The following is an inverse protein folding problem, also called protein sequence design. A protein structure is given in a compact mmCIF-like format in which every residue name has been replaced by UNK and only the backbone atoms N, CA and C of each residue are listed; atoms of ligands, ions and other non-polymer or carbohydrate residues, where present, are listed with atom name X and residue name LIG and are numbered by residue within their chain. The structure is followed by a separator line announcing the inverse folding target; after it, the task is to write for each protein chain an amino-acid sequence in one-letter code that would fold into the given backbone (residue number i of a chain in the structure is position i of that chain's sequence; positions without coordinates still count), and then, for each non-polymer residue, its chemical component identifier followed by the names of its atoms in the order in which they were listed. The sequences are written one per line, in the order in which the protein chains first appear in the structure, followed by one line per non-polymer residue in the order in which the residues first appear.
data_IF_218322354035
#
_entry.id   IF_218322354035
#
_cell.length_a   1.000
_cell.length_b   1.000
_cell.length_c   1.000
_cell.angle_alpha   90.00
_cell.angle_beta   90.00
_cell.angle_gamma   90.00
#
_symmetry.space_group_name_H-M   'P 1'
#
loop_
_entity.id
_entity.type
_entity.pdbx_description
1 polymer ?
#
# COMPACT_ATOMS: atom_id res chain seq x y z
N UNK A 1 -5.72 3.31 -8.68
CA UNK A 1 -4.57 2.59 -8.14
C UNK A 1 -4.52 1.26 -7.95
N UNK A 2 -3.64 0.27 -8.42
CA UNK A 2 -3.93 -1.22 -8.29
C UNK A 2 -3.83 -1.46 -6.79
N UNK A 3 -3.01 -1.09 -5.51
CA UNK A 3 -3.18 -1.35 -4.76
C UNK A 3 -4.60 -0.78 -3.78
N UNK A 4 -5.18 0.36 -4.07
CA UNK A 4 -6.26 0.61 -3.55
C UNK A 4 -7.57 -0.59 -3.77
N UNK A 5 -7.68 -0.72 -5.34
CA UNK A 5 -8.72 -1.75 -5.13
C UNK A 5 -8.20 -3.28 -4.57
N UNK A 6 -6.91 -3.61 -4.56
CA UNK A 6 -7.07 -5.12 -4.38
C UNK A 6 -7.38 -4.61 -2.57
N UNK A 7 -6.60 -3.63 -2.33
CA UNK A 7 -7.04 -3.26 -0.16
C UNK A 7 -8.85 -3.23 -0.20
N UNK A 8 -9.62 -2.60 -0.92
CA UNK A 8 -11.07 -3.01 -1.06
C UNK A 8 -11.70 -4.34 -0.93
N UNK A 9 -10.76 -4.83 -1.83
CA UNK A 9 -11.76 -6.18 -2.37
C UNK A 9 -10.97 -7.20 -1.05
N UNK A 10 -9.93 -6.88 -0.74
CA UNK A 10 -9.68 -7.69 0.79
C UNK A 10 -10.23 -7.51 1.93
N UNK A 11 -11.14 -5.99 2.08
CA UNK A 11 -11.72 -5.90 3.19
C UNK A 11 -13.22 -6.65 2.92
N UNK A 12 -13.74 -5.94 1.58
CA UNK A 12 -15.28 -6.64 0.75
C UNK A 12 -14.65 -8.28 1.24
N UNK A 13 -14.22 -8.94 0.87
CA UNK A 13 -13.84 -10.58 1.18
C UNK A 13 -13.46 -11.05 2.70
N UNK A 14 -13.39 -9.88 3.64
CA UNK A 14 -13.18 -10.41 4.75
C UNK A 14 -14.76 -9.98 5.47
N UNK A 15 -15.49 -9.62 5.18
CA UNK A 15 -17.05 -9.36 5.46
C UNK A 15 -17.87 -10.09 4.50
N UNK A 16 -17.57 -11.24 3.70
CA UNK A 16 -18.59 -11.86 2.81
C UNK A 16 -20.24 -11.52 3.54
N UNK A 17 -20.92 -11.32 4.86
CA UNK A 17 -22.38 -11.59 4.84
C UNK A 17 -22.51 -9.48 4.81
N UNK A 18 -21.57 -8.87 4.85
CA UNK A 18 -21.70 -7.57 4.95
C UNK A 18 -21.11 -6.89 3.59
N UNK A 19 -20.42 -7.88 2.38
CA UNK A 19 -19.90 -7.30 1.43
C UNK A 19 -20.89 -5.95 0.75
N UNK A 20 -21.65 -5.59 0.37
CA UNK A 20 -22.18 -4.90 0.07
C UNK A 20 -22.23 -3.18 0.90
N UNK A 21 -22.23 -3.45 2.68
CA UNK A 21 -21.97 -2.71 3.17
C UNK A 21 -20.74 -1.72 3.01
N UNK A 22 -19.80 -2.91 3.22
CA UNK A 22 -18.61 -2.55 3.12
C UNK A 22 -17.65 -2.37 1.90
N UNK A 23 -18.86 -2.54 0.40
CA UNK A 23 -18.02 -2.14 -0.92
C UNK A 23 -18.55 -0.32 -0.70
N UNK A 24 -19.69 0.08 -0.15
CA UNK A 24 -20.17 1.16 -0.20
C UNK A 24 -19.04 2.34 0.87
N UNK A 25 -18.62 1.20 2.27
CA UNK A 25 -17.90 2.46 2.75
C UNK A 25 -16.56 2.46 2.28
N UNK A 26 -16.00 1.46 1.76
CA UNK A 26 -14.44 1.31 1.48
C UNK A 26 -14.77 2.31 -0.16
N UNK A 27 -15.80 2.34 -0.59
CA UNK A 27 -15.48 3.57 -1.57
C UNK A 27 -16.25 5.18 -1.36
N UNK A 28 -16.17 5.01 -0.82
CA UNK A 28 -16.22 6.19 0.51
C UNK A 28 -15.11 7.34 0.98
N UNK A 29 -14.32 6.10 1.03
CA UNK A 29 -12.82 6.10 1.65
C UNK A 29 -11.41 6.00 0.72
N UNK A 30 -10.70 7.04 1.48
CA UNK A 30 -9.11 7.03 0.49
C UNK A 30 -8.24 5.86 1.32
N UNK A 31 -7.40 5.49 0.12
CA UNK A 31 -6.44 4.22 0.14
C UNK A 31 -6.02 4.02 1.46
N UNK A 32 -5.57 5.25 2.39
CA UNK A 32 -4.85 5.06 3.58
C UNK A 32 -5.90 5.01 4.51
N UNK A 33 -6.85 5.75 4.31
CA UNK A 33 -7.61 4.70 5.63
C UNK A 33 -8.63 3.42 5.06
N UNK A 34 -8.37 3.27 4.13
CA UNK A 34 -8.76 1.52 4.25
C UNK A 34 -7.32 0.58 4.74
N UNK A 35 -6.45 1.12 4.24
CA UNK A 35 -4.66 0.74 4.79
C UNK A 35 -5.43 0.27 6.10
N UNK A 36 -5.92 1.71 7.15
CA UNK A 36 -5.73 1.76 8.24
C UNK A 36 -6.45 0.91 9.06
N UNK A 37 -8.00 0.70 8.75
CA UNK A 37 -8.65 -0.09 8.50
C UNK A 37 -8.52 -1.56 8.82
N UNK A 38 -7.77 -1.76 7.58
CA UNK A 38 -6.99 -3.28 7.32
C UNK A 38 -6.29 -3.83 8.27
N UNK A 39 -5.42 -2.88 8.62
CA UNK A 39 -4.26 -2.98 9.85
C UNK A 39 -4.75 -2.99 11.24
N UNK A 40 -6.22 -2.05 11.70
CA UNK A 40 -6.66 -2.44 13.01
C UNK A 40 -7.58 -3.51 13.08
N UNK A 41 -7.87 -4.05 11.72
CA UNK A 41 -8.68 -5.53 11.76
C UNK A 41 -7.71 -6.66 11.94
N UNK A 42 -5.83 -6.59 11.76
CA UNK A 42 -5.60 -7.24 11.61
C UNK A 42 -4.96 -8.04 10.91
N UNK A 43 -5.52 -7.69 9.31
CA UNK A 43 -5.69 -7.98 8.06
C UNK A 43 -3.86 -7.91 7.04
N UNK A 44 -3.26 -6.69 7.57
CA UNK A 44 -1.46 -6.43 7.63
C UNK A 44 -1.00 -6.21 8.95
N UNK A 45 -0.17 -6.19 8.65
CA UNK A 45 0.51 -6.18 10.18
C UNK A 45 1.34 -4.72 9.85
N UNK A 46 1.85 -4.04 10.85
CA UNK A 46 2.12 -2.81 11.14
C UNK A 46 3.34 -2.11 9.99
N UNK A 47 3.86 -3.34 8.98
CA UNK A 47 5.04 -2.89 8.22
C UNK A 47 4.48 -2.63 7.16
N UNK A 48 3.41 -3.45 6.30
CA UNK A 48 2.42 -3.06 5.66
C UNK A 48 2.12 -2.21 5.49
N UNK A 49 1.47 -1.70 6.07
CA UNK A 49 0.71 -0.24 6.69
C UNK A 49 1.39 0.43 6.39
N UNK A 50 2.60 0.78 6.85
CA UNK A 50 3.82 2.02 7.11
C UNK A 50 4.47 2.01 5.36
N UNK A 51 4.40 1.04 4.63
CA UNK A 51 4.80 0.78 3.43
C UNK A 51 3.70 1.42 2.55
N UNK A 52 2.75 0.89 2.69
CA UNK A 52 1.29 1.46 1.86
C UNK A 52 1.21 3.40 2.30
N UNK A 53 1.42 3.60 3.42
CA UNK A 53 1.56 5.14 3.56
C UNK A 53 2.58 5.69 2.96
N UNK A 54 3.86 4.92 3.10
CA UNK A 54 4.51 6.14 1.94
C UNK A 54 5.09 5.57 0.86
N UNK A 55 4.47 5.05 0.20
CA UNK A 55 4.22 4.98 -1.29
C UNK A 55 2.98 5.77 -1.62
N UNK A 56 1.79 6.38 -0.47
CA UNK A 56 0.74 6.94 -1.11
C UNK A 56 1.27 8.30 -0.82
N UNK A 57 2.73 8.93 0.11
CA UNK A 57 3.20 10.00 -0.26
C UNK A 57 3.82 10.21 -0.96
N UNK A 58 4.73 9.38 -1.52
CA UNK A 58 5.57 9.40 -2.73
C UNK A 58 4.25 9.22 -4.10
N UNK A 59 3.78 8.59 -4.28
CA UNK A 59 2.63 8.70 -5.45
C UNK A 59 1.88 10.24 -5.41
N UNK A 60 1.78 10.77 -4.14
CA UNK A 60 1.09 11.95 -3.82
C UNK A 60 1.43 13.34 -4.61
N UNK A 61 3.29 13.00 -3.71
CA UNK A 61 4.63 13.86 -5.03
C UNK A 61 4.48 13.86 -6.30
N UNK A 62 4.32 12.41 -6.90
CA UNK A 62 3.87 12.40 -8.52
C UNK A 62 2.80 12.64 -8.91
N UNK A 63 1.82 12.95 -8.33
CA UNK A 63 0.47 13.48 -8.84
C UNK A 63 -0.10 15.01 -8.84
N UNK A 64 0.91 15.81 -8.00
CA UNK A 64 0.89 17.11 -7.70
C UNK A 64 2.08 17.89 -8.57
N UNK A 65 3.02 17.38 -8.91
CA UNK A 65 4.56 18.36 -9.08
C UNK A 65 4.62 17.63 -10.43
N UNK A 66 4.57 18.21 -11.40
CA UNK A 66 5.31 18.00 -12.87
C UNK A 66 6.59 17.75 -12.89
N UNK A 67 7.50 18.12 -11.49
CA UNK A 67 9.08 17.87 -11.77
C UNK A 67 9.10 16.65 -10.31
N UNK A 68 8.24 15.96 -10.36
CA UNK A 68 8.35 15.11 -9.40
C UNK A 68 9.47 13.67 -10.22
N UNK A 69 10.29 13.62 -9.24
CA UNK A 69 11.47 13.18 -9.39
C UNK A 69 11.35 11.70 -8.58
N UNK A 70 12.33 10.69 -8.64
CA UNK A 70 12.80 10.00 -7.71
C UNK A 70 14.13 10.32 -7.14
N UNK A 71 15.17 11.18 -7.62
CA UNK A 71 16.08 11.90 -7.33
C UNK A 71 15.36 13.01 -6.26
N UNK A 72 14.01 13.48 -6.17
CA UNK A 72 13.73 14.80 -5.15
C UNK A 72 13.95 14.26 -3.64
N UNK A 73 14.59 15.08 -3.06
CA UNK A 73 14.68 14.93 -1.42
C UNK A 73 13.56 14.81 -0.25
N UNK A 74 12.56 14.80 -0.88
CA UNK A 74 11.27 14.62 -0.21
C UNK A 74 10.98 13.30 -0.60
N UNK A 75 11.28 12.70 -1.76
CA UNK A 75 10.48 11.37 -2.51
C UNK A 75 11.51 10.67 -1.62
N UNK A 76 13.30 10.93 -1.30
CA UNK A 76 14.18 9.99 -0.89
C UNK A 76 13.82 9.78 0.42
N UNK A 77 12.98 10.79 1.35
CA UNK A 77 13.07 10.77 2.85
C UNK A 77 11.71 9.34 2.68
N UNK A 78 10.81 9.51 2.13
CA UNK A 78 9.68 8.61 2.00
C UNK A 78 10.16 7.44 1.59
N UNK A 79 11.32 6.97 0.72
CA UNK A 79 11.54 5.88 0.02
C UNK A 79 12.54 5.24 0.96
N UNK A 80 13.50 5.88 2.11
CA UNK A 80 14.51 5.38 3.35
C UNK A 80 13.15 4.93 4.11
N UNK A 81 11.90 5.39 4.54
CA UNK A 81 11.23 4.84 5.81
C UNK A 81 10.42 3.65 4.97
N UNK A 82 10.47 2.83 3.57
CA UNK A 82 10.51 1.78 3.27
C UNK A 82 10.57 0.61 4.22
N UNK A 83 10.19 -0.16 3.69
CA UNK A 83 10.85 -1.68 5.07
C UNK A 83 12.07 -2.48 4.32
N UNK A 84 11.82 -2.29 2.40
CA UNK A 84 12.37 -2.58 1.51
C UNK A 84 14.01 -1.64 1.61
N UNK A 85 14.16 -0.94 2.17
CA UNK A 85 15.01 0.31 2.84
C UNK A 85 15.73 0.02 3.93
N UNK A 86 15.01 -0.71 4.53
CA UNK A 86 15.48 -0.42 6.20
C UNK A 86 17.19 -0.73 6.18
N UNK A 87 17.68 -0.37 6.50
CA UNK A 87 19.51 -0.90 7.43
C UNK A 87 19.95 -0.55 5.75
N UNK A 88 19.37 -0.47 5.02
CA UNK A 88 19.93 0.51 3.46
C UNK A 88 20.24 1.95 3.04
N UNK A 89 21.51 1.91 2.33
CA UNK A 89 21.66 3.21 2.00
C UNK A 89 20.70 3.56 0.66
N UNK A 90 20.35 4.87 0.76
CA UNK A 90 19.11 5.05 -0.16
C UNK A 90 20.04 6.45 -1.03
N UNK A 91 19.55 6.17 -1.99
CA UNK A 91 20.30 7.10 -3.04
C UNK A 91 19.59 7.47 -4.20
N UNK A 92 19.80 8.74 -5.11
CA UNK A 92 19.22 8.82 -6.57
C UNK A 92 18.98 7.26 -7.62
N UNK A 93 20.06 6.87 -7.28
CA UNK A 93 20.20 5.42 -8.42
C UNK A 93 19.28 4.38 -8.03
N UNK A 94 19.24 4.22 -6.64
CA UNK A 94 18.89 3.03 -5.94
C UNK A 94 16.85 2.99 -5.40
N UNK A 95 16.81 4.32 -5.57
CA UNK A 95 15.45 4.98 -4.84
C UNK A 95 14.35 4.10 -5.20
N UNK A 96 14.09 4.09 -6.85
CA UNK A 96 13.37 3.94 -7.48
C UNK A 96 12.72 2.36 -7.33
N UNK A 97 14.27 1.33 -7.19
CA UNK A 97 14.09 0.07 -6.58
C UNK A 97 13.62 -0.23 -5.63
N UNK A 98 14.00 0.51 -4.57
CA UNK A 98 13.13 0.21 -2.98
C UNK A 98 12.04 0.53 -3.16
N UNK A 99 11.45 1.41 -3.99
CA UNK A 99 9.77 1.84 -4.45
C UNK A 99 8.81 0.42 -5.00
N UNK A 100 9.63 -0.30 -5.93
CA UNK A 100 9.02 -0.66 -6.98
C UNK A 100 8.89 -2.15 -5.85
N UNK A 101 10.12 -2.39 -5.09
CA UNK A 101 10.07 -3.81 -4.29
C UNK A 101 8.90 -3.65 -3.53
N UNK A 102 9.12 -2.54 -2.83
CA UNK A 102 7.72 -2.45 -1.48
C UNK A 102 6.64 -2.03 -2.03
N UNK A 103 6.02 -1.58 -3.24
CA UNK A 103 4.79 -2.02 -3.83
C UNK A 103 5.20 -3.34 -4.59
N UNK A 104 5.70 -4.17 -4.54
CA UNK A 104 5.33 -5.34 -5.20
C UNK A 104 5.03 -6.36 -4.04
N UNK A 105 5.88 -6.05 -2.96
CA UNK A 105 5.76 -7.07 -1.35
C UNK A 105 4.46 -6.71 -0.43
N UNK A 106 3.67 -5.62 -0.77
CA UNK A 106 2.61 -5.24 -0.39
C UNK A 106 1.42 -5.49 -1.25
N UNK A 107 1.47 -6.25 -2.69
CA UNK A 107 0.65 -6.58 -3.69
C UNK A 107 0.55 -8.26 -3.37
N UNK A 108 1.82 -8.25 -3.08
CA UNK A 108 2.00 -9.74 -2.75
C UNK A 108 1.29 -10.52 -1.03
N UNK A 109 1.87 -9.42 -0.34
CA UNK A 109 0.71 -9.60 0.99
C UNK A 109 -0.67 -9.75 1.02
N UNK A 110 -0.93 -8.78 0.04
CA UNK A 110 -2.79 -8.17 0.13
C UNK A 110 -3.24 -9.70 -0.89
N UNK A 111 -2.58 -9.61 -1.94
CA UNK A 111 -3.14 -11.09 -2.29
C UNK A 111 -3.04 -12.29 -1.79
N UNK A 112 -2.00 -12.80 -0.84
CA UNK A 112 -2.06 -13.95 -0.37
C UNK A 112 -3.48 -14.18 1.06
N UNK A 113 -3.44 -12.94 1.40
CA UNK A 113 -4.64 -12.77 2.01
C UNK A 113 -5.87 -13.21 1.66
N UNK A 114 -6.13 -13.02 0.03
CA UNK A 114 -7.01 -12.81 -0.60
C UNK A 114 -7.11 -14.65 -1.63
N UNK A 115 -6.29 -15.30 -1.47
CA UNK A 115 -6.29 -16.39 -1.86
C UNK A 115 -6.39 -17.55 -0.62
N UNK A 116 -5.98 -16.98 0.64
CA UNK A 116 -5.51 -18.00 2.30
C UNK A 116 -7.33 -17.90 2.70
N UNK A 117 -8.46 -16.80 2.12
CA UNK A 117 -9.45 -16.72 2.71
C UNK A 117 -10.72 -17.71 1.29
N UNK A 118 -10.22 -17.27 0.20
CA UNK A 118 -10.47 -18.28 -1.28
C UNK A 118 -10.16 -19.95 -1.57
N UNK A 119 -9.83 -20.86 -0.71
CA UNK A 119 -9.12 -21.71 -1.05
C UNK A 119 -9.67 -22.94 -2.48
N UNK A 120 -11.09 -22.20 -2.62
CA UNK A 120 -11.59 -23.27 -4.03
C UNK A 120 -12.37 -21.64 -4.89
N UNK A 121 -11.24 -21.37 -5.41
CA UNK A 121 -11.70 -20.88 -6.92
C UNK A 121 -12.84 -22.24 -7.89
#
# INVERSE_FOLDING_TARGET
MALDIILADMLQSHFIPLRKEVEKLTNGINMIQKARLANILGLIDKTVFNDLKQIHEIRNKFGHSFEASFANTEVLTFVKNLSTAKGKEVTTENSYKFYKSAVLECVVHLIEYLTEKNPEG
#
